data_IF_068193329532
#
_entry.id   IF_068193329532
#
_cell.length_a   1.000
_cell.length_b   1.000
_cell.length_c   1.000
_cell.angle_alpha   90.00
_cell.angle_beta   90.00
_cell.angle_gamma   90.00
#
_symmetry.space_group_name_H-M   'P 1'
#
loop_
_entity.id
_entity.type
_entity.pdbx_description
1 polymer ?
#
# COMPACT_ATOMS: atom_id res chain seq x y z
N UNK A 1 -24.92 -15.42 23.56
CA UNK A 1 -24.98 -16.51 22.41
C UNK A 1 -24.97 -15.91 21.06
N UNK A 2 -25.71 -15.23 19.95
CA UNK A 2 -25.75 -14.97 18.61
C UNK A 2 -24.76 -13.49 18.99
N UNK A 3 -23.91 -12.60 19.77
CA UNK A 3 -23.07 -12.01 19.45
C UNK A 3 -21.78 -12.36 19.40
N UNK A 4 -21.33 -13.73 20.11
CA UNK A 4 -20.44 -14.59 20.68
C UNK A 4 -20.38 -15.55 19.30
N UNK A 5 -21.34 -16.01 18.73
CA UNK A 5 -21.44 -16.17 17.17
C UNK A 5 -21.08 -15.43 16.05
N UNK A 6 -21.34 -14.16 16.08
CA UNK A 6 -20.95 -13.12 14.86
C UNK A 6 -19.89 -12.59 15.38
N UNK A 7 -18.87 -12.21 16.58
CA UNK A 7 -17.69 -12.02 16.86
C UNK A 7 -17.05 -13.42 16.65
N UNK A 8 -16.97 -14.53 16.77
CA UNK A 8 -16.56 -15.95 16.40
C UNK A 8 -16.31 -15.86 14.44
N UNK A 9 -17.72 -15.70 14.05
CA UNK A 9 -17.20 -15.53 12.59
C UNK A 9 -16.84 -14.36 11.75
N UNK A 10 -16.49 -13.75 12.29
CA UNK A 10 -15.73 -12.32 11.81
C UNK A 10 -14.33 -12.80 11.90
N UNK A 11 -14.09 -13.26 13.13
CA UNK A 11 -12.52 -13.65 13.32
C UNK A 11 -12.09 -15.22 12.34
N UNK A 12 -13.27 -15.62 11.76
CA UNK A 12 -12.94 -17.01 11.13
C UNK A 12 -12.96 -16.65 9.73
N UNK A 13 -13.78 -15.25 9.58
CA UNK A 13 -13.84 -15.09 8.14
C UNK A 13 -12.49 -13.88 7.97
N UNK A 14 -12.00 -13.32 8.99
CA UNK A 14 -10.51 -13.14 8.72
C UNK A 14 -9.34 -13.47 8.57
N UNK A 15 -9.14 -15.09 9.06
CA UNK A 15 -7.90 -15.78 9.10
C UNK A 15 -8.38 -16.41 7.12
N UNK A 16 -9.83 -16.62 6.81
CA UNK A 16 -9.52 -17.17 5.62
C UNK A 16 -9.34 -15.56 4.56
N UNK A 17 -8.85 -14.48 5.14
CA UNK A 17 -8.66 -13.27 4.32
C UNK A 17 -6.89 -13.45 3.67
N UNK A 18 -7.30 -13.63 2.02
CA UNK A 18 -5.68 -13.65 1.71
C UNK A 18 -5.69 -12.13 1.41
N UNK A 19 -4.40 -11.68 1.98
CA UNK A 19 -3.39 -10.31 1.76
C UNK A 19 -2.90 -10.48 0.54
N UNK A 20 -3.76 -10.30 -0.36
CA UNK A 20 -3.66 -9.83 -2.08
C UNK A 20 -3.23 -8.41 -1.66
N UNK A 21 -1.88 -8.43 -2.15
CA UNK A 21 -0.64 -7.15 -2.57
C UNK A 21 -1.31 -6.55 -3.47
N UNK A 22 -2.55 -5.54 -3.63
CA UNK A 22 -2.80 -4.55 -5.09
C UNK A 22 -1.64 -3.91 -5.12
N UNK A 23 -1.08 -4.31 -6.11
CA UNK A 23 0.17 -2.97 -6.49
C UNK A 23 -0.63 -2.36 -7.97
N UNK A 24 -0.43 -0.92 -8.25
CA UNK A 24 -0.90 -0.14 -9.16
C UNK A 24 0.07 -0.44 -10.72
N UNK A 25 -0.46 -0.69 -11.91
CA UNK A 25 0.61 -0.63 -12.69
C UNK A 25 0.68 0.69 -13.25
N UNK A 26 1.80 0.85 -14.23
CA UNK A 26 2.77 2.68 -14.45
C UNK A 26 2.85 2.58 -15.90
N UNK A 27 2.53 3.52 -16.46
CA UNK A 27 2.70 3.62 -17.58
C UNK A 27 3.76 4.92 -17.73
N UNK A 28 4.89 5.15 -18.53
CA UNK A 28 5.76 6.07 -18.98
C UNK A 28 5.72 6.49 -20.04
N UNK A 29 5.94 7.89 -20.68
CA UNK A 29 5.81 7.66 -21.78
C UNK A 29 7.05 9.04 -21.66
N UNK A 30 8.17 8.68 -22.50
CA UNK A 30 9.23 9.98 -22.85
C UNK A 30 9.52 10.54 -23.94
N UNK A 31 9.46 11.81 -24.57
CA UNK A 31 9.68 12.08 -25.56
C UNK A 31 11.21 12.70 -25.89
N UNK A 32 11.86 11.48 -26.70
CA UNK A 32 12.76 11.83 -26.96
C UNK A 32 13.68 12.45 -28.15
N UNK A 33 12.55 12.54 -29.16
CA UNK A 33 12.91 13.61 -29.73
C UNK A 33 11.21 14.26 -30.83
N UNK A 34 11.32 14.71 -31.51
CA UNK A 34 10.11 15.69 -32.02
C UNK A 34 9.22 14.43 -32.18
N UNK A 35 7.89 14.09 -31.81
CA UNK A 35 7.03 12.97 -32.29
C UNK A 35 7.58 11.92 -32.23
N UNK A 36 8.93 11.55 -31.65
CA UNK A 36 8.73 10.34 -31.20
C UNK A 36 8.95 10.01 -29.30
N UNK A 37 8.88 8.43 -28.93
CA UNK A 37 8.05 8.30 -28.00
C UNK A 37 8.74 7.13 -27.67
N UNK A 38 9.50 7.13 -26.03
CA UNK A 38 10.10 5.90 -25.53
C UNK A 38 8.91 5.26 -24.41
N UNK A 39 8.30 3.92 -24.42
CA UNK A 39 7.02 3.84 -24.15
C UNK A 39 7.64 2.92 -22.66
N UNK A 40 7.27 3.14 -21.92
CA UNK A 40 7.84 1.74 -20.67
C UNK A 40 6.03 1.66 -19.31
N UNK A 41 6.14 0.02 -19.80
CA UNK A 41 4.49 -0.25 -19.00
C UNK A 41 5.22 -1.31 -18.37
N UNK A 42 4.30 -0.97 -16.62
CA UNK A 42 5.08 -2.21 -15.71
C UNK A 42 3.25 -1.91 -15.59
N UNK A 43 3.35 -3.77 -15.57
CA UNK A 43 2.08 -4.20 -15.26
C UNK A 43 2.52 -5.65 -13.69
N UNK A 44 1.49 -5.44 -12.44
CA UNK A 44 1.85 -6.19 -11.53
C UNK A 44 1.45 -7.84 -12.43
N UNK A 45 1.93 -8.73 -11.83
CA UNK A 45 1.69 -9.87 -12.03
C UNK A 45 0.85 -11.10 -10.99
N UNK A 46 0.00 -10.56 -10.97
CA UNK A 46 -1.03 -11.77 -9.89
C UNK A 46 -0.75 -13.03 -9.93
N UNK A 47 -0.98 -13.57 -9.20
CA UNK A 47 -0.75 -15.27 -9.17
C UNK A 47 -0.15 -15.92 -10.48
N UNK A 48 0.89 -15.38 -10.83
CA UNK A 48 1.26 -16.09 -12.08
C UNK A 48 0.50 -15.63 -13.48
N UNK A 49 -0.37 -14.59 -13.45
CA UNK A 49 -1.05 -14.09 -14.42
C UNK A 49 -0.99 -12.68 -15.04
N UNK A 50 -0.87 -12.37 -16.46
CA UNK A 50 -0.59 -11.02 -16.88
C UNK A 50 -2.75 -10.61 -16.47
N UNK A 51 -2.00 -9.73 -15.95
CA UNK A 51 -3.57 -8.38 -15.96
C UNK A 51 -4.10 -8.42 -17.68
N UNK A 52 -4.93 -8.46 -18.30
CA UNK A 52 -5.54 -8.22 -19.80
C UNK A 52 -5.52 -6.35 -19.67
N UNK A 53 -4.41 -5.61 -19.04
CA UNK A 53 -4.55 -4.06 -19.53
C UNK A 53 -3.44 -3.75 -20.56
N UNK A 54 -4.03 -2.70 -21.42
CA UNK A 54 -3.47 -2.46 -22.45
C UNK A 54 -3.53 -0.96 -22.84
N UNK A 55 -2.37 -0.08 -22.58
CA UNK A 55 -2.06 1.02 -23.10
C UNK A 55 -3.12 1.39 -24.55
N UNK A 56 -4.41 2.37 -24.89
CA UNK A 56 -4.59 2.49 -26.22
C UNK A 56 -3.92 4.60 -26.65
N UNK A 57 -3.46 4.57 -27.43
CA UNK A 57 -2.65 5.79 -27.59
C UNK A 57 -3.68 6.33 -28.41
N UNK A 58 -4.27 7.41 -28.41
CA UNK A 58 -4.51 8.27 -29.61
C UNK A 58 -4.17 8.64 -31.06
N UNK A 59 -5.00 8.26 -32.20
CA UNK A 59 -4.30 7.95 -32.98
C UNK A 59 -3.65 6.83 -33.41
N UNK A 60 -2.92 6.64 -35.06
CA UNK A 60 -1.92 5.36 -34.99
C UNK A 60 -1.10 5.31 -34.32
N UNK A 61 -0.95 5.66 -33.18
CA UNK A 61 0.72 5.43 -32.76
C UNK A 61 0.99 3.77 -32.78
N UNK A 62 1.99 3.23 -33.86
CA UNK A 62 2.21 1.92 -34.18
C UNK A 62 3.53 1.29 -33.04
N UNK A 63 3.38 0.46 -32.15
CA UNK A 63 4.46 0.04 -31.67
C UNK A 63 5.99 0.00 -31.91
N UNK A 64 7.01 -0.16 -32.22
CA UNK A 64 8.15 -0.27 -32.53
C UNK A 64 8.91 -1.07 -31.89
N UNK A 65 10.15 -1.88 -31.82
CA UNK A 65 11.33 -2.37 -31.00
C UNK A 65 10.82 -2.56 -29.66
N UNK A 66 9.82 -3.50 -29.80
CA UNK A 66 8.96 -3.96 -28.62
C UNK A 66 9.80 -5.01 -27.92
N UNK A 67 10.22 -5.08 -26.58
CA UNK A 67 10.92 -5.53 -25.61
C UNK A 67 10.36 -5.91 -24.14
N UNK A 68 10.33 -7.13 -23.94
CA UNK A 68 9.40 -7.60 -22.91
C UNK A 68 10.59 -8.37 -21.75
N UNK A 69 10.20 -7.63 -20.55
CA UNK A 69 11.41 -8.15 -19.38
C UNK A 69 9.94 -8.63 -17.88
N UNK A 70 10.22 -9.70 -17.36
CA UNK A 70 9.51 -10.60 -15.98
C UNK A 70 10.18 -10.20 -15.04
N UNK A 71 10.94 -9.14 -14.23
CA UNK A 71 12.04 -8.83 -13.03
C UNK A 71 10.99 -9.39 -12.10
N UNK A 72 10.99 -10.61 -11.65
CA UNK A 72 10.15 -11.14 -10.20
C UNK A 72 8.40 -11.00 -10.55
N UNK A 73 7.74 -10.16 -10.12
CA UNK A 73 6.08 -10.08 -9.98
C UNK A 73 5.63 -8.75 -11.04
N UNK A 74 6.62 -8.31 -11.19
CA UNK A 74 6.01 -7.05 -12.67
C UNK A 74 6.59 -7.14 -13.93
N UNK A 75 5.68 -7.03 -14.88
CA UNK A 75 6.02 -7.47 -16.64
C UNK A 75 6.36 -5.86 -16.94
N UNK A 76 7.25 -6.08 -16.82
CA UNK A 76 7.75 -4.33 -17.82
C UNK A 76 7.85 -4.67 -19.41
N UNK A 77 7.47 -3.95 -20.04
CA UNK A 77 7.37 -4.11 -21.57
C UNK A 77 7.62 -2.70 -21.64
N UNK A 78 8.56 -2.51 -22.90
CA UNK A 78 9.34 -1.20 -23.33
C UNK A 78 9.11 -0.98 -24.98
N UNK A 79 8.71 -0.29 -25.58
CA UNK A 79 8.89 0.40 -27.22
C UNK A 79 8.88 1.63 -26.90
N UNK A 80 9.27 1.73 -28.43
CA UNK A 80 9.18 3.21 -28.89
C UNK A 80 8.09 3.18 -30.07
N UNK A 81 8.07 4.30 -30.38
CA UNK A 81 6.76 4.69 -31.50
C UNK A 81 6.85 5.73 -32.24
N UNK A 82 6.32 6.25 -33.27
CA UNK A 82 6.39 7.77 -33.92
C UNK A 82 5.00 8.04 -33.60
N UNK A 83 4.32 9.36 -33.30
CA UNK A 83 3.05 10.00 -33.76
C UNK A 83 2.91 11.22 -32.91
N UNK A 84 1.50 11.50 -32.91
CA UNK A 84 1.36 13.20 -32.23
C UNK A 84 1.19 12.79 -31.26
N UNK A 85 1.38 13.10 -29.43
CA UNK A 85 0.80 13.09 -28.21
C UNK A 85 0.92 14.12 -27.78
N UNK A 86 0.40 15.21 -28.37
CA UNK A 86 -0.02 16.37 -27.70
C UNK A 86 -1.71 16.55 -27.73
N UNK A 87 -2.24 15.80 -28.38
CA UNK A 87 -3.67 15.99 -28.21
C UNK A 87 -3.90 14.65 -28.22
N UNK A 88 -5.57 13.96 -28.14
CA UNK A 88 -6.44 13.24 -28.10
C UNK A 88 -6.50 12.66 -26.66
N UNK A 89 -7.46 11.21 -26.15
CA UNK A 89 -7.12 10.18 -25.53
C UNK A 89 -6.64 9.18 -25.10
N UNK A 90 -5.89 8.95 -24.17
CA UNK A 90 -4.96 7.77 -24.02
C UNK A 90 -6.28 7.10 -22.92
N UNK A 91 -5.85 6.21 -22.91
CA UNK A 91 -7.46 5.15 -22.39
C UNK A 91 -6.26 3.65 -21.93
N UNK A 92 -6.58 2.86 -20.73
CA UNK A 92 -5.96 1.90 -20.63
C UNK A 92 -7.52 0.65 -20.60
N UNK A 93 -7.35 -0.01 -21.69
CA UNK A 93 -8.33 -0.85 -21.92
C UNK A 93 -8.32 -2.12 -20.60
N UNK A 94 -9.57 -2.30 -20.36
CA UNK A 94 -9.35 -3.36 -19.31
C UNK A 94 -9.39 -3.08 -17.81
N UNK A 95 -9.13 -1.70 -17.69
CA UNK A 95 -9.13 -1.13 -15.83
C UNK A 95 -10.00 -1.40 -15.70
N UNK A 96 -11.25 -1.01 -16.11
CA UNK A 96 -12.97 -1.36 -15.60
C UNK A 96 -13.21 -2.71 -15.00
N UNK A 97 -12.56 -3.34 -15.08
CA UNK A 97 -12.36 -5.44 -14.91
C UNK A 97 -11.46 -5.72 -13.59
N UNK A 98 -10.80 -4.64 -12.93
CA UNK A 98 -9.50 -4.60 -11.96
C UNK A 98 -9.64 -3.57 -11.02
N UNK A 99 -9.17 -4.01 -10.02
CA UNK A 99 -9.41 -3.53 -8.74
C UNK A 99 -7.72 -2.93 -8.58
N UNK A 100 -6.79 -2.44 -9.94
CA UNK A 100 -5.70 -1.46 -9.76
C UNK A 100 -6.19 -0.64 -10.05
N UNK A 101 -5.04 0.53 -9.71
CA UNK A 101 -4.88 1.70 -10.69
C UNK A 101 -4.21 1.77 -11.31
N UNK A 102 -3.79 2.89 -12.83
CA UNK A 102 -3.01 2.93 -13.32
C UNK A 102 -2.10 4.21 -13.14
N UNK A 103 -0.97 4.64 -13.17
CA UNK A 103 -0.43 5.84 -12.84
C UNK A 103 -0.12 5.70 -14.43
N UNK A 104 -0.10 7.14 -15.19
CA UNK A 104 0.18 7.48 -16.03
C UNK A 104 0.89 8.41 -15.94
N UNK A 105 2.53 8.68 -16.95
CA UNK A 105 3.04 9.91 -16.98
C UNK A 105 3.70 9.97 -18.64
N UNK A 106 3.24 10.91 -18.87
CA UNK A 106 4.12 11.82 -20.23
C UNK A 106 4.90 12.66 -19.69
N UNK A 107 6.36 12.35 -20.38
CA UNK A 107 7.39 13.37 -20.19
C UNK A 107 7.34 14.35 -21.62
N UNK A 108 7.22 15.24 -21.77
CA UNK A 108 7.16 15.65 -23.73
C UNK A 108 8.83 16.95 -23.17
N UNK A 109 9.36 17.40 -24.14
CA UNK A 109 10.53 17.94 -24.54
C UNK A 109 10.07 19.32 -24.70
N UNK A 110 9.08 20.00 -25.46
CA UNK A 110 8.61 21.68 -24.92
C UNK A 110 7.22 21.63 -24.23
N UNK A 111 6.29 20.87 -24.14
CA UNK A 111 4.88 21.05 -23.41
C UNK A 111 5.48 20.70 -21.86
N UNK A 112 4.21 20.89 -21.19
CA UNK A 112 4.33 20.45 -19.88
C UNK A 112 4.15 19.05 -19.39
N UNK A 113 4.83 18.43 -18.31
CA UNK A 113 4.36 17.14 -18.46
C UNK A 113 3.03 17.02 -17.53
N UNK A 114 2.46 15.69 -18.66
CA UNK A 114 1.01 15.41 -18.40
C UNK A 114 1.47 14.07 -17.19
N UNK A 115 0.68 13.84 -15.87
CA UNK A 115 0.54 13.13 -15.04
C UNK A 115 -1.05 12.97 -14.34
N UNK A 116 -1.24 11.74 -14.57
CA UNK A 116 -2.57 11.32 -13.97
C UNK A 116 -2.73 10.01 -13.23
N UNK A 117 -3.78 10.09 -12.82
CA UNK A 117 -3.82 8.35 -11.90
C UNK A 117 -4.77 7.92 -12.48
N UNK A 118 -5.22 6.82 -13.66
CA UNK A 118 -6.33 6.45 -13.73
C UNK A 118 -6.81 5.33 -13.10
N UNK A 119 -7.94 5.05 -12.64
CA UNK A 119 -9.09 3.82 -11.95
C UNK A 119 -9.84 3.12 -12.53
N UNK A 120 -10.71 2.28 -12.30
CA UNK A 120 -11.34 1.39 -12.94
C UNK A 120 -12.68 2.24 -13.56
N UNK A 121 -13.34 3.50 -12.48
CA UNK A 121 -14.13 3.96 -13.22
C UNK A 121 -13.58 5.29 -14.02
N UNK A 122 -12.49 5.50 -14.04
CA UNK A 122 -12.17 6.63 -14.66
C UNK A 122 -10.99 6.21 -15.36
N UNK A 123 -10.82 5.15 -16.62
CA UNK A 123 -9.86 4.76 -17.20
C UNK A 123 -9.12 5.79 -18.48
N UNK A 124 -9.39 6.72 -18.88
CA UNK A 124 -9.05 7.69 -20.00
C UNK A 124 -8.70 8.95 -19.30
N UNK A 125 -7.62 9.43 -20.17
CA UNK A 125 -7.09 11.28 -19.69
C UNK A 125 -7.31 11.95 -21.32
N UNK A 126 -7.25 13.02 -20.87
CA UNK A 126 -7.13 13.95 -22.08
C UNK A 126 -5.42 14.31 -21.61
N UNK A 127 -5.02 14.47 -22.94
CA UNK A 127 -3.51 14.46 -23.59
C UNK A 127 -2.68 16.08 -23.23
N UNK A 128 -4.27 16.87 -23.58
CA UNK A 128 -4.15 18.55 -24.39
C UNK A 128 -4.77 19.11 -22.30
N UNK A 129 -4.13 20.32 -21.84
CA UNK A 129 -4.34 20.84 -21.11
C UNK A 129 -2.80 20.53 -20.12
N UNK A 130 -3.04 21.87 -18.73
CA UNK A 130 -2.11 21.73 -17.74
C UNK A 130 -2.85 20.53 -17.01
N UNK A 131 -1.96 19.36 -17.11
CA UNK A 131 -2.20 18.44 -16.08
C UNK A 131 -0.89 18.43 -14.60
N UNK A 132 -0.69 19.22 -14.09
CA UNK A 132 0.39 18.68 -13.28
C UNK A 132 0.29 18.01 -12.30
N UNK A 133 1.00 17.30 -11.43
CA UNK A 133 0.75 15.83 -11.20
C UNK A 133 -0.08 16.25 -10.04
N UNK A 134 -1.70 15.17 -9.63
CA UNK A 134 -2.69 15.74 -8.76
C UNK A 134 -1.51 15.40 -7.56
N UNK A 135 -0.72 16.40 -6.68
CA UNK A 135 -0.41 16.17 -5.54
C UNK A 135 -1.16 15.90 -4.55
N UNK A 136 -2.90 16.02 -4.60
CA UNK A 136 -3.69 15.34 -3.71
C UNK A 136 -3.88 13.76 -3.94
N UNK A 137 -3.75 13.69 -5.49
CA UNK A 137 -3.63 12.32 -5.69
C UNK A 137 -2.61 11.46 -4.64
N UNK A 138 -1.36 11.53 -4.38
CA UNK A 138 -0.51 10.80 -3.75
C UNK A 138 -1.16 11.00 -2.17
N UNK A 139 -1.50 11.94 -1.42
CA UNK A 139 -2.53 12.36 -0.22
C UNK A 139 -3.37 10.88 -0.10
N UNK A 140 -4.69 10.79 -1.15
CA UNK A 140 -5.15 10.10 -1.29
C UNK A 140 -4.51 8.31 -1.57
N UNK A 141 -3.39 8.74 -2.56
CA UNK A 141 -2.53 6.88 -2.26
C UNK A 141 -2.28 6.42 -1.30
N UNK A 142 -2.05 7.21 -0.42
CA UNK A 142 -1.46 7.44 1.21
C UNK A 142 -3.08 6.69 2.17
N UNK A 143 -4.22 6.99 1.82
CA UNK A 143 -4.79 6.92 2.48
C UNK A 143 -5.42 5.33 1.99
N UNK A 144 -5.49 5.44 0.57
CA UNK A 144 -6.02 3.79 0.51
C UNK A 144 -4.86 3.15 0.66
N UNK A 145 -3.34 3.23 0.49
CA UNK A 145 -2.37 2.28 1.03
C UNK A 145 -3.05 1.58 2.57
N UNK A 146 -3.21 2.48 3.43
CA UNK A 146 -3.45 2.09 4.28
C UNK A 146 -5.19 1.16 4.44
N UNK A 147 -5.82 1.74 4.30
CA UNK A 147 -7.63 1.16 4.01
C UNK A 147 -7.34 -0.30 3.18
N UNK A 148 -6.55 -0.47 2.23
CA UNK A 148 -6.03 -1.43 1.93
C UNK A 148 -5.43 -2.78 2.69
N UNK A 149 -4.30 -1.73 3.07
CA UNK A 149 -2.83 -2.23 3.33
C UNK A 149 -3.37 -3.44 4.46
N UNK A 150 -3.99 -4.67 4.64
CA UNK A 150 -4.64 -5.39 5.82
C UNK A 150 -3.21 -5.37 6.92
N UNK A 151 -2.44 -5.86 6.40
CA UNK A 151 -0.55 -5.49 7.60
C UNK A 151 -0.97 -4.33 8.27
N UNK A 152 -1.26 -3.23 7.86
CA UNK A 152 -1.18 -1.42 8.72
C UNK A 152 -2.30 -1.89 9.50
N UNK A 153 -3.72 -2.26 8.70
CA UNK A 153 -4.59 -2.60 9.71
C UNK A 153 -5.06 -3.04 10.98
N UNK A 154 -3.97 -4.67 10.74
CA UNK A 154 -4.11 -5.72 11.73
C UNK A 154 -2.94 -4.82 12.80
N UNK A 155 -1.51 -4.27 11.97
CA UNK A 155 -0.68 -3.91 13.30
C UNK A 155 -1.37 -2.69 14.28
N UNK A 156 -2.09 -2.33 13.86
CA UNK A 156 -2.77 -1.19 13.91
C UNK A 156 -3.36 -1.03 15.18
N UNK A 157 -4.52 -2.46 14.75
CA UNK A 157 -5.51 -3.02 15.95
C UNK A 157 -4.66 -3.75 16.88
N UNK A 158 -3.58 -4.01 16.69
CA UNK A 158 -2.62 -4.82 17.96
C UNK A 158 -2.11 -3.30 18.90
N UNK A 159 -2.02 -2.84 18.33
CA UNK A 159 -1.51 -1.14 18.82
C UNK A 159 -2.46 -0.62 19.87
N UNK A 160 -3.79 -0.67 19.59
CA UNK A 160 -5.40 -0.20 19.69
C UNK A 160 -5.07 -1.15 21.42
N UNK A 161 -5.45 -2.72 21.27
CA UNK A 161 -5.21 -3.43 22.34
C UNK A 161 -3.98 -3.32 23.21
N UNK A 162 -2.80 -3.10 22.81
CA UNK A 162 -1.52 -3.00 23.75
C UNK A 162 -1.78 -1.65 24.28
N UNK A 163 -1.47 -0.90 23.83
CA UNK A 163 -1.19 0.44 24.10
C UNK A 163 -2.37 0.99 24.52
N UNK A 164 -1.89 2.10 25.82
CA UNK A 164 -2.86 3.15 26.11
C UNK A 164 -3.70 4.16 25.45
N UNK A 165 -5.06 4.84 25.52
CA UNK A 165 -5.49 5.76 24.46
C UNK A 165 -4.43 7.16 23.89
N UNK A 166 -4.20 7.37 25.58
CA UNK A 166 -3.34 8.71 25.68
C UNK A 166 -1.71 8.50 24.92
N UNK A 167 -0.88 7.68 25.11
CA UNK A 167 -0.63 7.16 24.19
C UNK A 167 -0.27 6.58 22.48
N UNK A 168 -1.68 6.45 22.28
CA UNK A 168 -1.68 5.76 20.90
C UNK A 168 -1.36 6.52 19.63
N UNK A 169 -1.76 7.83 19.86
CA UNK A 169 -1.69 8.52 18.67
C UNK A 169 0.41 8.56 18.92
N UNK A 170 1.15 9.15 19.38
CA UNK A 170 2.35 9.23 19.57
C UNK A 170 3.16 7.97 18.86
N UNK A 171 2.55 6.83 19.56
CA UNK A 171 2.92 5.68 18.85
C UNK A 171 2.94 5.32 17.30
N UNK A 172 1.63 5.63 17.11
CA UNK A 172 1.35 5.33 15.21
C UNK A 172 1.57 6.49 14.67
N UNK A 173 2.33 7.63 15.28
CA UNK A 173 3.05 8.61 14.29
C UNK A 173 4.25 8.99 14.47
N UNK A 174 4.69 8.09 15.61
CA UNK A 174 6.12 7.82 15.35
C UNK A 174 6.59 6.17 14.42
N UNK A 175 5.24 5.15 14.10
CA UNK A 175 5.21 4.48 12.90
C UNK A 175 5.26 4.97 11.73
N UNK A 176 4.70 5.96 11.50
CA UNK A 176 4.21 6.70 10.19
C UNK A 176 5.94 7.69 9.83
N UNK A 177 6.66 8.02 10.73
CA UNK A 177 7.89 9.14 10.80
C UNK A 177 8.62 7.89 10.66
N UNK A 178 9.12 6.78 10.94
CA UNK A 178 9.75 5.94 10.61
C UNK A 178 9.63 5.10 9.13
N UNK A 179 8.18 5.15 9.12
CA UNK A 179 7.98 4.63 7.20
C UNK A 179 8.42 5.50 6.40
N UNK A 180 8.64 6.94 7.35
CA UNK A 180 8.34 8.00 5.98
C UNK A 180 9.96 7.97 5.58
N UNK A 181 11.16 8.17 6.83
CA UNK A 181 12.36 7.94 6.84
C UNK A 181 12.77 7.18 5.54
N UNK A 182 12.47 5.30 6.04
CA UNK A 182 12.57 4.74 4.89
C UNK A 182 11.97 4.63 3.76
N UNK A 183 11.05 5.25 3.15
CA UNK A 183 10.01 5.05 1.91
C UNK A 183 10.94 6.37 1.52
N UNK A 184 11.56 7.82 1.63
CA UNK A 184 12.31 8.59 1.38
C UNK A 184 13.75 8.13 1.25
N UNK A 185 14.05 7.20 2.27
CA UNK A 185 15.44 6.48 1.66
C UNK A 185 15.41 5.61 0.47
N UNK A 186 14.58 5.03 0.24
CA UNK A 186 14.54 4.12 -0.65
C UNK A 186 14.09 5.46 -2.12
N UNK A 187 13.16 6.21 -1.93
CA UNK A 187 12.79 6.71 -3.38
C UNK A 187 14.08 7.60 -3.88
N UNK A 188 14.57 8.21 -2.43
CA UNK A 188 15.74 9.42 -3.10
C UNK A 188 17.12 9.07 -2.88
N UNK A 189 17.37 8.15 -2.13
CA UNK A 189 18.83 7.94 -1.86
C UNK A 189 19.30 6.39 -2.28
N UNK A 190 17.77 5.63 -3.01
CA UNK A 190 18.32 4.43 -3.60
C UNK A 190 18.17 3.15 -3.02
N UNK A 191 18.29 3.41 -1.59
CA UNK A 191 17.94 2.28 -0.39
C UNK A 191 17.07 1.09 -0.74
N UNK A 192 17.66 -0.33 -1.03
CA UNK A 192 16.55 -0.79 -1.27
C UNK A 192 16.96 -2.63 -0.94
N UNK A 193 15.96 -2.89 0.03
CA UNK A 193 15.93 -4.30 0.56
C UNK A 193 15.02 -5.42 -0.09
N UNK A 194 15.45 -6.95 -0.46
CA UNK A 194 14.85 -7.88 -1.02
C UNK A 194 13.56 -7.54 -0.40
N UNK A 195 12.02 -7.88 -1.36
CA UNK A 195 10.80 -8.13 -0.71
C UNK A 195 10.46 -9.12 0.58
N UNK A 196 10.88 -10.21 -0.24
CA UNK A 196 10.58 -11.55 0.87
C UNK A 196 10.87 -11.52 2.66
N UNK A 197 12.51 -11.22 2.54
CA UNK A 197 12.66 -11.14 3.96
C UNK A 197 11.73 -9.64 4.71
N UNK A 198 11.51 -8.43 4.00
CA UNK A 198 10.88 -7.68 4.53
C UNK A 198 9.11 -7.88 4.85
N UNK A 199 8.77 -8.40 3.80
CA UNK A 199 7.20 -9.12 3.88
C UNK A 199 7.38 -9.93 4.93
N UNK A 200 8.54 -10.92 5.28
CA UNK A 200 7.92 -11.86 6.17
C UNK A 200 8.14 -11.00 7.58
N UNK A 201 9.21 -10.19 7.86
CA UNK A 201 9.04 -9.36 9.05
C UNK A 201 8.10 -8.44 9.62
N UNK A 202 7.53 -7.96 8.63
CA UNK A 202 6.48 -7.26 8.47
C UNK A 202 5.21 -8.30 9.08
N UNK A 203 4.78 -9.73 8.74
CA UNK A 203 3.78 -10.71 8.98
C UNK A 203 4.66 -11.04 10.90
N UNK A 204 5.86 -11.29 10.74
CA UNK A 204 6.18 -11.56 11.80
C UNK A 204 5.83 -10.63 13.48
N UNK A 205 6.05 -9.12 12.67
CA UNK A 205 5.29 -7.74 14.20
C UNK A 205 4.22 -7.86 14.19
N UNK A 206 3.06 -8.23 13.13
CA UNK A 206 1.39 -8.23 13.54
C UNK A 206 1.60 -9.93 14.90
N UNK A 207 2.50 -10.92 14.41
CA UNK A 207 1.91 -11.99 15.01
C UNK A 207 2.93 -11.79 16.75
N UNK A 208 3.90 -10.81 16.90
CA UNK A 208 4.64 -10.34 17.94
C UNK A 208 3.68 -9.46 18.53
N UNK A 209 2.54 -8.45 17.92
CA UNK A 209 1.92 -7.56 18.70
C UNK A 209 0.68 -8.54 19.17
N UNK A 210 -0.16 -9.74 18.75
CA UNK A 210 -1.33 -10.44 18.73
C UNK A 210 -0.82 -11.27 20.66
N UNK A 211 0.73 -11.93 20.44
CA UNK A 211 1.24 -11.94 21.47
C UNK A 211 1.56 -11.16 22.77
N UNK A 212 1.65 -9.61 22.38
CA UNK A 212 2.45 -8.74 23.69
C UNK A 212 1.11 -8.53 24.18
N UNK A 213 0.05 -8.77 23.10
CA UNK A 213 -1.67 -8.44 24.10
C UNK A 213 -2.18 -9.31 24.81
N UNK A 214 -1.66 -10.80 24.59
CA UNK A 214 -2.06 -11.90 25.51
C UNK A 214 -0.88 -11.52 26.27
N UNK A 215 0.33 -11.34 26.98
CA UNK A 215 1.03 -11.86 27.80
C UNK A 215 1.03 -10.29 28.70
N UNK A 216 0.56 -9.26 28.65
CA UNK A 216 -0.07 -8.17 29.22
C UNK A 216 -1.01 -8.48 30.19
N UNK A 217 -2.02 -9.34 29.59
CA UNK A 217 -3.09 -9.70 30.62
C UNK A 217 -2.66 -10.48 31.70
N UNK A 218 -1.35 -11.34 31.34
CA UNK A 218 -0.56 -12.05 32.52
C UNK A 218 0.34 -11.31 33.45
N UNK A 219 0.19 -9.79 33.01
CA UNK A 219 1.36 -9.36 34.31
C UNK A 219 2.68 -9.24 34.19
N UNK A 220 3.11 -9.87 32.63
CA UNK A 220 4.50 -9.38 32.04
C UNK A 220 4.72 -8.01 31.74
N UNK A 221 6.00 -7.89 32.16
CA UNK A 221 6.59 -6.54 31.40
C UNK A 221 7.42 -6.62 30.42
N UNK A 222 6.80 -5.84 29.88
CA UNK A 222 7.76 -6.35 27.96
C UNK A 222 7.96 -4.93 27.94
N UNK A 223 8.97 -4.91 26.59
CA UNK A 223 9.58 -3.54 26.06
C UNK A 223 8.01 -3.01 25.03
N UNK A 224 7.66 -3.75 24.56
CA UNK A 224 6.32 -3.21 23.41
C UNK A 224 5.21 -2.66 23.89
N UNK A 225 5.32 -2.95 25.72
CA UNK A 225 3.75 -2.29 26.54
C UNK A 225 4.61 -1.22 27.36
N UNK A 226 6.13 -1.09 27.99
CA UNK A 226 6.20 0.05 28.44
C UNK A 226 6.90 1.24 27.43
N UNK A 227 7.86 0.88 25.89
CA UNK A 227 7.95 1.56 25.22
C UNK A 227 7.16 1.67 23.85
N UNK A 228 6.07 1.46 23.97
CA UNK A 228 5.16 0.83 22.53
C UNK A 228 5.93 1.70 20.66
N UNK A 229 6.07 3.16 21.59
CA UNK A 229 7.14 4.18 20.22
C UNK A 229 7.94 3.22 20.02
N UNK A 230 8.66 2.98 20.22
CA UNK A 230 10.13 2.38 20.26
C UNK A 230 9.88 0.67 19.12
N UNK A 231 9.04 0.26 19.59
CA UNK A 231 8.29 -1.23 18.76
C UNK A 231 7.87 -0.78 17.32
N UNK A 232 6.88 0.30 17.43
CA UNK A 232 5.96 1.05 16.49
C UNK A 232 7.01 1.61 14.99
N UNK A 233 8.01 2.29 16.14
CA UNK A 233 8.88 2.87 15.43
C UNK A 233 10.26 1.72 14.19
N UNK A 234 10.46 0.70 15.20
CA UNK A 234 11.03 -0.04 14.58
C UNK A 234 10.46 -0.84 13.05
N UNK A 235 9.32 -1.21 13.51
CA UNK A 235 8.48 -1.89 12.84
C UNK A 235 8.35 -0.94 11.39
N UNK A 236 7.90 0.39 12.01
CA UNK A 236 7.46 1.49 10.67
C UNK A 236 9.11 1.51 9.73
N UNK A 237 10.05 1.36 10.09
CA UNK A 237 10.92 1.01 8.98
C UNK A 237 11.00 0.22 8.07
N UNK A 238 10.86 -1.11 8.97
CA UNK A 238 10.41 -2.22 7.87
C UNK A 238 9.38 -2.17 7.11
N UNK A 239 8.41 -2.08 7.25
CA UNK A 239 7.11 -1.88 6.70
C UNK A 239 7.46 -0.74 5.94
N UNK A 240 8.01 0.18 5.55
CA UNK A 240 8.30 1.63 4.79
C UNK A 240 8.92 0.79 3.39
N UNK A 241 9.79 -0.56 3.72
CA UNK A 241 10.79 -0.84 2.64
C UNK A 241 9.50 -1.55 1.94
N UNK A 242 8.53 -2.14 2.70
CA UNK A 242 7.45 -3.14 1.85
C UNK A 242 7.28 -2.35 1.10
N UNK A 243 6.75 -0.80 1.15
CA UNK A 243 5.92 -0.09 0.12
C UNK A 243 6.72 0.26 -1.15
N UNK A 244 7.68 0.54 -0.52
CA UNK A 244 8.73 0.63 -1.26
C UNK A 244 9.25 0.68 -2.74
N UNK A 245 8.92 -0.34 -2.89
CA UNK A 245 8.87 -1.23 -4.37
C UNK A 245 7.77 -0.79 -5.06
N UNK A 246 6.86 -1.11 -4.87
CA UNK A 246 5.19 -0.09 -5.29
C UNK A 246 5.77 1.18 -5.67
N UNK A 247 6.16 2.02 -4.60
CA UNK A 247 6.17 3.03 -5.22
C UNK A 247 7.42 3.71 -6.06
N UNK A 248 8.41 3.18 -6.17
CA UNK A 248 9.12 2.93 -7.43
C UNK A 248 8.74 2.56 -8.89
N UNK A 249 7.31 1.77 -8.05
CA UNK A 249 6.88 1.30 -9.70
C UNK A 249 5.68 2.62 -9.93
N UNK A 250 5.23 3.32 -9.12
CA UNK A 250 4.32 4.22 -9.14
C UNK A 250 4.94 5.76 -9.81
N UNK A 251 6.08 5.95 -9.48
CA UNK A 251 6.90 6.69 -9.55
C UNK A 251 6.46 7.78 -9.10
N UNK A 252 7.63 8.88 -8.62
CA UNK A 252 7.35 10.15 -8.09
C UNK A 252 7.59 11.09 -9.30
N UNK A 253 6.88 12.76 -9.25
CA UNK A 253 6.97 13.53 -10.09
C UNK A 253 8.38 14.28 -9.79
N UNK A 254 8.74 14.41 -11.26
CA UNK A 254 10.25 14.62 -11.13
C UNK A 254 9.93 16.39 -10.79
N UNK A 255 10.78 16.78 -9.49
CA UNK A 255 10.98 18.07 -8.98
C UNK A 255 10.17 18.71 -7.67
N UNK A 256 9.35 17.30 -7.86
CA UNK A 256 8.17 17.51 -6.37
C UNK A 256 8.10 16.19 -5.70
N UNK A 257 9.43 15.45 -5.57
CA UNK A 257 9.11 14.30 -5.04
C UNK A 257 9.07 14.08 -3.78
N UNK A 258 9.85 15.44 -2.69
CA UNK A 258 9.58 15.18 -1.76
C UNK A 258 8.66 15.79 -1.27
N UNK A 259 7.62 16.82 -1.88
CA UNK A 259 6.41 17.12 -1.93
C UNK A 259 5.67 16.04 -1.94
N UNK A 260 5.46 15.47 -3.05
CA UNK A 260 4.90 14.04 -3.39
C UNK A 260 4.58 12.85 -2.17
N UNK A 261 6.55 12.62 -1.72
CA UNK A 261 6.48 11.52 -0.34
C UNK A 261 5.47 12.01 1.01
N UNK A 262 5.57 13.50 1.05
CA UNK A 262 5.15 14.73 2.13
C UNK A 262 3.46 14.18 2.28
N UNK A 263 2.77 14.21 0.98
CA UNK A 263 1.51 13.90 0.99
C UNK A 263 1.07 12.37 1.08
N UNK A 264 1.77 12.20 0.67
CA UNK A 264 1.46 10.16 0.39
C UNK A 264 1.30 9.87 2.20
N UNK A 265 2.67 10.32 2.80
CA UNK A 265 2.99 10.10 4.27
C UNK A 265 1.36 10.81 5.51
N UNK A 266 1.60 11.93 4.95
CA UNK A 266 -0.08 12.18 5.53
C UNK A 266 -1.38 11.59 5.20
N UNK A 267 -1.54 11.35 4.31
CA UNK A 267 -2.61 10.35 3.79
C UNK A 267 -2.41 9.07 4.68
N UNK A 268 -1.75 8.60 4.31
CA UNK A 268 -0.92 7.43 5.73
C UNK A 268 -1.48 7.57 6.81
N UNK A 269 -0.75 8.76 7.64
CA UNK A 269 -1.72 9.01 8.91
C UNK A 269 -2.90 9.92 9.26
N UNK A 270 -3.52 9.57 8.44
CA UNK A 270 -5.11 10.26 8.04
C UNK A 270 -5.37 8.82 8.16
N UNK A 271 -5.49 8.39 7.23
CA UNK A 271 -6.16 6.91 7.30
C UNK A 271 -5.55 6.02 8.41
N UNK A 272 -4.82 5.79 8.77
CA UNK A 272 -4.23 5.01 10.62
C UNK A 272 -4.95 5.55 11.54
N UNK A 273 -5.50 7.24 11.92
CA UNK A 273 -5.42 8.17 12.77
C UNK A 273 -7.79 7.74 12.55
N UNK A 274 -7.92 7.66 11.47
CA UNK A 274 -9.55 7.28 10.97
C UNK A 274 -9.89 6.13 11.22
N UNK A 275 -8.99 5.09 10.79
CA UNK A 275 -9.07 4.16 11.70
C UNK A 275 -9.24 3.66 13.30
N UNK A 276 -7.97 4.18 13.81
CA UNK A 276 -7.92 3.81 15.16
C UNK A 276 -9.34 4.31 15.72
N UNK A 277 -9.91 5.89 15.46
CA UNK A 277 -10.64 6.64 15.75
C UNK A 277 -11.89 5.33 15.94
N UNK A 278 -12.16 5.07 14.31
CA UNK A 278 -13.31 3.89 14.69
C UNK A 278 -12.70 2.53 15.00
N UNK A 279 -11.97 2.01 15.59
CA UNK A 279 -12.20 0.62 16.30
C UNK A 279 -12.37 1.38 17.41
N UNK A 280 -11.74 2.31 18.00
CA UNK A 280 -12.25 3.21 19.34
C UNK A 280 -13.59 2.80 19.75
N UNK A 281 -14.36 4.02 18.58
CA UNK A 281 -15.50 3.91 18.74
C UNK A 281 -16.75 2.61 18.72
N UNK A 282 -16.01 2.01 17.90
CA UNK A 282 -16.39 0.74 17.83
C UNK A 282 -16.35 0.11 19.34
N UNK A 283 -15.54 -0.34 20.48
CA UNK A 283 -15.28 -0.32 21.38
C UNK A 283 -15.66 -0.03 22.11
N UNK A 284 -16.31 1.31 22.35
CA UNK A 284 -17.11 2.05 23.06
C UNK A 284 -18.57 1.66 23.06
N UNK A 285 -19.08 1.57 21.72
CA UNK A 285 -20.65 1.50 21.90
C UNK A 285 -20.23 -0.38 22.23
N UNK A 286 -19.30 -1.34 22.03
CA UNK A 286 -19.60 -2.46 22.34
C UNK A 286 -19.62 -2.74 23.78
N UNK A 287 -18.44 -1.93 24.61
CA UNK A 287 -18.58 -1.85 26.01
C UNK A 287 -19.57 -1.57 26.33
N UNK A 288 -20.61 -0.55 26.07
CA UNK A 288 -22.16 0.13 26.45
C UNK A 288 -23.41 -1.19 26.04
N UNK A 289 -23.06 -1.87 25.28
CA UNK A 289 -23.87 -3.12 24.84
C UNK A 289 -23.95 -4.37 25.20
N UNK A 290 -22.60 -4.49 25.62
CA UNK A 290 -21.61 -5.74 25.78
C UNK A 290 -20.88 -5.89 26.91
N UNK A 291 -21.20 -5.48 27.79
CA UNK A 291 -20.10 -5.19 29.19
C UNK A 291 -19.19 -6.24 29.55
N UNK A 292 -19.96 -7.06 29.94
CA UNK A 292 -19.54 -8.47 30.94
C UNK A 292 -18.53 -9.06 29.15
N UNK A 293 -18.95 -9.24 28.16
CA UNK A 293 -17.81 -9.73 27.01
C UNK A 293 -16.64 -9.36 26.55
N UNK A 294 -16.59 -7.83 27.25
CA UNK A 294 -15.21 -7.06 26.45
C UNK A 294 -14.27 -7.71 26.91
N UNK A 295 -13.86 -8.40 28.04
CA UNK A 295 -12.56 -8.95 28.43
C UNK A 295 -12.41 -10.46 27.46
N UNK A 296 -13.35 -10.93 26.88
CA UNK A 296 -13.61 -12.10 26.02
C UNK A 296 -13.27 -11.32 24.11
N UNK A 297 -13.83 -10.78 23.97
CA UNK A 297 -13.83 -9.74 23.12
C UNK A 297 -12.34 -9.39 22.30
N UNK A 298 -11.77 -8.75 23.85
CA UNK A 298 -10.56 -8.65 23.28
C UNK A 298 -9.14 -9.58 23.37
N UNK A 299 -9.47 -10.86 24.05
CA UNK A 299 -8.91 -12.22 23.77
C UNK A 299 -9.15 -12.26 22.79
N UNK A 300 -10.08 -12.80 22.32
CA UNK A 300 -9.73 -12.94 21.05
C UNK A 300 -9.86 -12.59 19.63
N UNK A 301 -9.70 -11.20 19.74
CA UNK A 301 -9.14 -10.50 18.70
C UNK A 301 -7.59 -10.39 19.02
N UNK A 302 -6.73 -10.27 20.14
CA UNK A 302 -5.50 -11.13 20.18
C UNK A 302 -4.78 -11.94 19.82
N UNK A 303 -5.69 -13.70 19.92
CA UNK A 303 -5.86 -14.32 19.51
C UNK A 303 -5.82 -14.32 17.74
N UNK A 304 -6.70 -13.99 17.28
CA UNK A 304 -7.14 -13.42 16.13
C UNK A 304 -6.22 -12.52 15.49
N UNK A 305 -5.11 -11.55 15.83
CA UNK A 305 -4.40 -11.08 15.37
C UNK A 305 -2.87 -11.93 15.27
N UNK A 306 -2.43 -12.68 16.46
CA UNK A 306 -1.78 -13.14 16.43
C UNK A 306 -1.46 -14.76 15.58
N UNK A 307 -2.62 -15.25 15.50
CA UNK A 307 -2.35 -16.47 13.75
C UNK A 307 -2.97 -15.95 13.01
N UNK A 308 -3.53 -14.68 12.89
CA UNK A 308 -3.25 -14.03 11.08
C UNK A 308 -1.92 -13.85 11.22
N UNK A 309 -1.70 -13.19 11.65
CA UNK A 309 -0.02 -12.66 11.52
C UNK A 309 1.20 -14.16 11.43
N UNK A 310 0.91 -14.78 12.25
CA UNK A 310 1.73 -16.36 11.86
C UNK A 310 1.41 -17.34 10.96
N UNK A 311 0.46 -17.23 10.62
CA UNK A 311 -0.40 -17.71 9.57
C UNK A 311 0.49 -17.42 8.17
N UNK A 312 0.49 -15.80 7.93
CA UNK A 312 1.10 -15.27 6.74
C UNK A 312 2.81 -15.13 6.74
N UNK A 313 3.22 -15.33 7.99
CA UNK A 313 4.72 -15.37 8.20
C UNK A 313 4.92 -16.83 7.83
N UNK A 314 4.71 -17.64 7.67
CA UNK A 314 4.33 -19.34 7.63
C UNK A 314 4.39 -19.41 6.05
N UNK A 315 3.74 -18.91 5.80
CA UNK A 315 2.85 -18.63 3.90
C UNK A 315 3.95 -17.64 3.60
N UNK A 316 4.70 -16.45 3.75
CA UNK A 316 5.67 -15.98 3.27
C UNK A 316 7.02 -16.72 3.18
N UNK A 317 7.30 -17.40 4.46
CA UNK A 317 8.54 -17.95 4.50
C UNK A 317 8.26 -19.45 3.39
N UNK A 318 7.60 -20.45 3.49
CA UNK A 318 7.06 -20.97 2.58
C UNK A 318 7.47 -20.56 1.25
N UNK A 319 6.73 -19.60 0.77
CA UNK A 319 6.46 -18.91 -0.91
C UNK A 319 8.54 -18.69 -0.97
N UNK A 320 9.16 -18.24 0.05
CA UNK A 320 10.60 -17.92 -0.25
C UNK A 320 11.28 -18.83 -0.55
N UNK A 321 11.60 -20.23 -0.03
CA UNK A 321 12.31 -21.49 0.30
C UNK A 321 12.09 -22.20 -0.26
N UNK A 322 10.55 -22.04 -0.75
CA UNK A 322 10.14 -23.78 -0.93
C UNK A 322 9.45 -23.76 -1.99
#
# INVERSE_FOLDING_TARGET
>A
MRVTLCVLASILMALCAAAHEVRPAYLEITETAHGEYDVIWKQPVLDGRRLKLDPVFPGNCARQNERMSAPAATLVTRWSMACNLNNGELSISGLDRTLTDVFVRVERLEEDDVSALLRPGANAIQLSGPQGAPTLAYFKIGVEHIIFGFDHLLFVLGLVLLVRPRQLLATVTAFTVAHSITLAASALGGVTLPGPPVEIVIAMSIALLGAEAIYRKRGQDTLAQNQPWIIAFGFGLVHGFGFAGALSDIGLPKGAEIFALLLFNLGVEVGQVAFVIFVLALAWVGQRLYRQGAPFVRKAAAYAIGITGSFWAIERIAATFF
#
